data_IF_527870492159
#
_entry.id   IF_527870492159
#
_cell.length_a   1.000
_cell.length_b   1.000
_cell.length_c   1.000
_cell.angle_alpha   90.00
_cell.angle_beta   90.00
_cell.angle_gamma   90.00
#
_symmetry.space_group_name_H-M   'P 1'
#
loop_
_entity.id
_entity.type
_entity.pdbx_description
1 polymer ?
#
# COMPACT_ATOMS: atom_id res chain seq x y z
N UNK A 1 -17.67 25.89 -13.32
CA UNK A 1 -16.44 24.84 -13.51
C UNK A 1 -16.95 23.41 -13.61
N UNK A 2 -16.20 23.54 -15.34
CA UNK A 2 -16.43 21.74 -15.75
C UNK A 2 -15.34 21.32 -15.31
N UNK A 3 -15.14 21.20 -14.15
CA UNK A 3 -13.69 20.64 -13.37
C UNK A 3 -13.79 19.55 -13.01
N UNK A 4 -12.92 18.66 -13.58
CA UNK A 4 -12.27 17.68 -13.01
C UNK A 4 -12.59 16.06 -13.34
N UNK A 5 -14.12 15.70 -12.87
CA UNK A 5 -14.70 14.30 -12.95
C UNK A 5 -14.63 14.15 -13.74
N UNK A 6 -15.65 14.81 -14.57
CA UNK A 6 -15.93 14.41 -16.00
C UNK A 6 -15.09 14.06 -16.93
N UNK A 7 -14.12 14.69 -17.16
CA UNK A 7 -12.80 14.88 -18.08
C UNK A 7 -12.19 13.35 -17.41
N UNK A 8 -11.74 13.32 -16.07
CA UNK A 8 -11.18 12.02 -15.83
C UNK A 8 -11.34 10.84 -16.13
N UNK A 9 -12.84 11.04 -15.95
CA UNK A 9 -13.52 9.60 -16.15
C UNK A 9 -13.67 9.24 -18.07
N UNK A 10 -13.70 10.17 -18.70
CA UNK A 10 -13.59 10.10 -20.02
C UNK A 10 -12.47 9.87 -20.53
N UNK A 11 -11.24 10.12 -19.89
CA UNK A 11 -9.79 9.94 -19.86
C UNK A 11 -9.76 8.19 -19.56
N UNK A 12 -9.87 7.94 -18.03
CA UNK A 12 -9.95 6.77 -17.84
C UNK A 12 -10.55 5.57 -18.40
N UNK A 13 -11.52 5.71 -18.84
CA UNK A 13 -12.09 4.81 -20.17
C UNK A 13 -11.28 4.75 -21.50
N UNK A 14 -10.84 5.84 -22.14
CA UNK A 14 -10.25 5.79 -22.91
C UNK A 14 -9.11 5.02 -22.83
N UNK A 15 -8.69 5.10 -21.91
CA UNK A 15 -6.86 4.52 -21.30
C UNK A 15 -7.22 2.84 -21.13
N UNK A 16 -8.39 2.32 -21.03
CA UNK A 16 -8.68 0.99 -20.62
C UNK A 16 -7.52 0.16 -20.72
N UNK A 17 -6.68 0.15 -21.98
CA UNK A 17 -5.74 -0.79 -22.08
C UNK A 17 -4.38 -0.56 -20.90
N UNK A 18 -4.30 0.58 -20.44
CA UNK A 18 -3.38 0.61 -19.30
C UNK A 18 -3.27 -0.18 -17.97
N UNK A 19 -4.10 -0.60 -17.50
CA UNK A 19 -4.40 -1.25 -16.18
C UNK A 19 -4.06 -2.75 -17.03
N UNK A 20 -4.78 -2.88 -18.29
CA UNK A 20 -4.58 -4.81 -19.12
C UNK A 20 -2.92 -4.64 -18.95
N UNK A 21 -1.89 -3.75 -19.46
CA UNK A 21 -0.95 -4.08 -19.20
C UNK A 21 -0.21 -3.84 -17.98
N UNK A 22 -0.66 -3.07 -17.10
CA UNK A 22 -0.20 -3.05 -15.69
C UNK A 22 -0.08 -4.30 -14.95
N UNK A 23 -1.41 -5.00 -14.83
CA UNK A 23 -2.30 -6.48 -14.56
C UNK A 23 -1.16 -7.69 -14.64
N UNK A 24 -0.81 -7.63 -16.60
CA UNK A 24 0.15 -8.86 -17.03
C UNK A 24 1.41 -8.43 -16.45
N UNK A 25 2.10 -7.30 -16.29
CA UNK A 25 3.18 -6.69 -15.70
C UNK A 25 3.52 -7.39 -14.65
N UNK A 26 1.99 -7.30 -13.93
CA UNK A 26 2.32 -7.81 -12.21
C UNK A 26 2.29 -9.34 -11.70
N UNK A 27 1.69 -9.68 -13.06
CA UNK A 27 1.14 -11.09 -12.50
C UNK A 27 2.75 -11.96 -13.03
N UNK A 28 3.81 -11.29 -14.16
CA UNK A 28 4.80 -11.88 -14.39
C UNK A 28 5.88 -11.49 -13.60
N UNK A 29 5.68 -10.33 -12.87
CA UNK A 29 6.53 -10.02 -11.38
C UNK A 29 6.28 -10.86 -10.71
N UNK A 30 4.82 -11.18 -10.48
CA UNK A 30 4.67 -11.72 -8.80
C UNK A 30 4.97 -13.15 -9.32
N UNK A 31 4.86 -13.95 -10.21
CA UNK A 31 5.34 -15.21 -10.80
C UNK A 31 7.06 -15.08 -10.86
N UNK A 32 7.53 -14.23 -11.19
CA UNK A 32 9.11 -14.24 -10.89
C UNK A 32 9.58 -14.18 -9.46
N UNK A 33 8.70 -13.30 -8.23
CA UNK A 33 9.05 -13.49 -7.16
C UNK A 33 8.85 -14.46 -6.26
N UNK A 34 7.71 -15.32 -7.20
CA UNK A 34 7.52 -16.66 -6.33
C UNK A 34 8.26 -17.94 -6.56
N UNK A 35 9.42 -17.79 -8.30
CA UNK A 35 9.95 -18.59 -8.46
C UNK A 35 11.45 -18.29 -7.92
N UNK A 36 11.45 -17.27 -7.77
CA UNK A 36 13.25 -16.59 -7.12
C UNK A 36 13.19 -15.92 -5.89
N UNK A 37 12.57 -16.41 -4.75
CA UNK A 37 12.45 -16.37 -3.80
C UNK A 37 13.50 -15.70 -2.71
N UNK A 38 15.04 -16.01 -2.75
CA UNK A 38 15.94 -15.59 -2.10
C UNK A 38 16.11 -14.31 -2.88
N UNK A 39 16.39 -14.16 -4.06
CA UNK A 39 16.80 -13.14 -4.75
C UNK A 39 15.53 -11.83 -4.70
N UNK A 40 14.27 -12.32 -4.89
CA UNK A 40 13.20 -11.65 -3.92
C UNK A 40 13.34 -10.97 -3.02
N UNK A 41 13.63 -11.91 -1.74
CA UNK A 41 14.06 -11.43 -0.72
C UNK A 41 15.10 -10.71 -0.41
N UNK A 42 16.12 -10.73 -0.94
CA UNK A 42 17.52 -9.66 -1.08
C UNK A 42 16.93 -8.48 -1.96
N UNK A 43 16.39 -8.42 -2.70
CA UNK A 43 15.64 -7.43 -3.19
C UNK A 43 14.71 -6.11 -2.30
N UNK A 44 14.06 -6.69 -1.51
CA UNK A 44 13.19 -6.57 -0.90
C UNK A 44 13.95 -6.12 0.75
N UNK A 45 14.70 -6.70 0.80
CA UNK A 45 15.97 -6.40 1.73
C UNK A 45 16.41 -5.05 1.74
N UNK A 46 16.67 -4.92 0.60
CA UNK A 46 17.37 -3.71 -0.38
C UNK A 46 16.84 -2.55 -0.51
N UNK A 47 15.53 -2.64 -0.77
CA UNK A 47 14.76 -1.87 -0.90
C UNK A 47 14.00 -1.12 0.75
N UNK A 48 14.02 -1.55 1.80
CA UNK A 48 13.87 -1.98 3.07
C UNK A 48 15.06 -0.91 3.64
N UNK A 49 16.24 -1.11 3.09
CA UNK A 49 17.46 -0.12 3.81
C UNK A 49 17.51 0.93 3.27
N UNK A 50 16.88 0.90 1.95
CA UNK A 50 17.11 2.42 1.13
C UNK A 50 15.91 3.46 1.70
N UNK A 51 14.39 2.48 2.32
CA UNK A 51 14.23 2.99 3.05
C UNK A 51 14.44 3.90 4.49
N UNK A 52 14.82 3.16 4.98
CA UNK A 52 16.07 3.65 6.68
C UNK A 52 17.13 4.98 5.60
N UNK A 53 17.28 4.47 5.14
CA UNK A 53 18.30 5.32 4.93
C UNK A 53 17.83 7.04 4.52
N UNK A 54 16.68 6.87 3.32
CA UNK A 54 16.01 7.76 2.78
C UNK A 54 14.94 8.68 3.89
N UNK A 55 14.34 7.97 4.57
CA UNK A 55 13.34 8.71 5.63
C UNK A 55 14.20 9.07 6.82
N UNK A 56 15.64 8.70 6.88
CA UNK A 56 16.94 9.20 8.06
C UNK A 56 17.35 10.77 7.55
N UNK A 57 17.51 10.31 5.94
CA UNK A 57 17.91 11.76 5.49
C UNK A 57 17.21 12.73 5.24
N UNK A 58 15.47 12.42 5.41
CA UNK A 58 14.52 13.66 4.88
C UNK A 58 14.27 14.16 6.63
N UNK A 59 14.13 13.29 7.25
CA UNK A 59 14.31 13.44 8.55
C UNK A 59 15.24 14.64 9.23
N UNK A 60 16.33 14.54 9.00
CA UNK A 60 17.18 15.85 9.09
C UNK A 60 17.25 16.39 8.62
N UNK A 61 16.86 17.03 6.88
CA UNK A 61 16.39 17.95 6.18
C UNK A 61 15.62 18.89 7.29
N UNK A 62 14.55 17.84 7.64
CA UNK A 62 13.06 18.34 7.89
C UNK A 62 13.64 18.89 9.12
N UNK A 63 14.47 18.34 10.17
CA UNK A 63 14.67 18.62 11.49
C UNK A 63 15.47 19.98 11.69
N UNK A 64 16.55 20.15 10.47
CA UNK A 64 17.58 21.38 10.49
C UNK A 64 16.87 22.45 9.93
N UNK A 65 15.59 22.32 8.60
CA UNK A 65 15.03 23.45 8.73
C UNK A 65 13.42 23.86 9.37
N UNK A 66 13.12 22.98 10.29
CA UNK A 66 12.29 23.34 11.12
C UNK A 66 12.35 23.27 12.20
N UNK A 67 13.87 23.59 12.87
CA UNK A 67 14.38 23.80 14.06
C UNK A 67 13.69 24.69 14.89
N UNK A 68 13.22 25.96 14.30
CA UNK A 68 12.82 27.40 15.08
C UNK A 68 11.05 27.16 15.42
N UNK A 69 10.26 26.32 14.37
CA UNK A 69 9.28 26.51 14.10
C UNK A 69 8.77 24.91 14.86
N UNK A 70 9.44 24.15 15.09
CA UNK A 70 8.85 22.74 15.74
C UNK A 70 9.66 22.41 16.80
N UNK A 71 8.80 22.57 18.24
CA UNK A 71 9.13 21.73 19.36
C UNK A 71 9.53 20.32 19.16
N UNK A 72 10.73 20.03 19.80
CA UNK A 72 11.32 18.79 19.55
C UNK A 72 12.04 18.25 18.86
N UNK A 73 12.77 19.14 17.73
CA UNK A 73 13.06 19.48 16.35
C UNK A 73 14.48 18.10 16.92
N UNK A 74 14.80 18.58 17.81
CA UNK A 74 16.12 17.25 18.49
C UNK A 74 15.83 16.22 18.25
N UNK A 75 14.51 15.57 18.42
CA UNK A 75 14.05 14.41 18.63
C UNK A 75 14.07 13.82 17.16
N UNK A 76 13.91 14.61 16.15
CA UNK A 76 13.78 14.24 14.65
C UNK A 76 15.21 14.33 13.85
N UNK A 77 16.22 15.02 14.42
CA UNK A 77 17.58 15.04 14.41
C UNK A 77 18.20 13.70 14.49
N UNK A 78 18.06 13.41 15.80
CA UNK A 78 17.94 12.36 16.49
C UNK A 78 18.01 11.01 16.27
N UNK A 79 16.60 10.98 15.46
CA UNK A 79 16.34 9.75 14.89
C UNK A 79 16.15 9.81 13.45
N UNK A 80 16.04 10.79 13.09
CA UNK A 80 17.04 10.67 11.24
C UNK A 80 18.47 10.19 11.09
N UNK A 81 19.31 10.52 12.19
CA UNK A 81 21.06 9.77 12.20
C UNK A 81 20.77 9.16 12.13
N UNK A 82 20.22 8.49 13.03
CA UNK A 82 19.78 6.46 13.11
C UNK A 82 19.12 5.94 12.47
N UNK A 83 17.83 6.78 11.98
CA UNK A 83 17.91 5.63 10.51
C UNK A 83 18.76 5.71 9.64
N UNK A 84 19.04 6.60 9.35
CA UNK A 84 20.59 6.95 8.35
C UNK A 84 21.42 6.14 8.44
N UNK A 85 22.15 5.86 9.81
CA UNK A 85 23.46 5.06 10.13
C UNK A 85 22.96 3.53 10.14
N UNK A 86 21.53 3.35 10.43
CA UNK A 86 20.53 2.08 10.31
C UNK A 86 20.65 1.57 8.73
N UNK A 87 20.49 2.50 7.56
CA UNK A 87 19.82 2.40 6.05
C UNK A 87 21.55 2.27 5.91
N UNK A 88 22.57 2.63 5.84
CA UNK A 88 24.21 2.43 5.68
C UNK A 88 24.41 1.00 6.33
N UNK A 89 24.41 0.80 7.32
CA UNK A 89 24.84 -0.62 7.84
C UNK A 89 24.08 -1.72 6.96
N UNK A 90 22.64 -1.31 6.89
CA UNK A 90 22.15 -2.54 6.12
C UNK A 90 22.37 -2.22 4.44
N UNK A 91 22.67 -1.40 4.00
CA UNK A 91 22.80 -1.79 2.71
C UNK A 91 24.15 -2.12 2.17
N UNK A 92 25.46 -1.53 3.29
CA UNK A 92 26.80 -2.33 3.27
C UNK A 92 26.99 -3.52 3.68
N UNK A 93 25.46 -4.06 4.18
CA UNK A 93 25.66 -5.85 4.45
C UNK A 93 24.36 -6.59 4.55
N UNK A 94 24.36 -6.89 3.27
CA UNK A 94 23.19 -8.03 2.87
C UNK A 94 22.47 -9.12 3.67
N UNK A 95 23.58 -9.51 4.66
CA UNK A 95 23.11 -10.63 5.10
C UNK A 95 22.50 -9.52 6.65
N UNK A 96 22.82 -8.70 7.10
CA UNK A 96 22.47 -7.80 8.29
C UNK A 96 20.95 -7.60 7.70
N UNK A 97 21.08 -6.99 6.40
CA UNK A 97 19.34 -6.71 5.86
C UNK A 97 18.59 -7.71 6.25
N UNK A 98 19.04 -9.21 5.12
CA UNK A 98 18.23 -9.72 5.66
C UNK A 98 17.79 -10.44 7.21
N UNK A 99 18.13 -10.27 7.86
CA UNK A 99 18.21 -10.54 9.33
C UNK A 99 17.13 -9.48 10.04
N UNK A 100 17.29 -8.44 9.52
CA UNK A 100 16.65 -6.87 10.24
C UNK A 100 15.27 -6.31 9.87
N UNK A 101 14.99 -7.55 8.33
CA UNK A 101 13.81 -6.79 7.83
C UNK A 101 12.48 -7.49 8.87
N UNK A 102 12.59 -9.04 8.78
CA UNK A 102 11.95 -9.43 9.33
C UNK A 102 11.53 -9.57 10.65
N UNK A 103 12.79 -9.00 11.37
CA UNK A 103 12.59 -8.82 13.48
C UNK A 103 11.68 -7.48 13.08
N UNK A 104 11.94 -6.74 12.59
CA UNK A 104 11.34 -5.25 12.63
C UNK A 104 9.55 -5.65 12.33
N UNK A 105 9.79 -6.81 11.37
CA UNK A 105 8.19 -7.09 10.97
C UNK A 105 8.31 -7.57 12.00
N UNK A 106 8.44 -8.60 12.80
CA UNK A 106 8.01 -9.30 13.65
C UNK A 106 7.31 -9.02 14.95
N UNK A 107 8.53 -7.93 15.30
CA UNK A 107 8.41 -7.08 16.68
C UNK A 107 6.94 -6.00 16.41
N UNK A 108 6.66 -5.37 14.67
CA UNK A 108 5.23 -4.67 14.40
C UNK A 108 4.46 -5.56 14.46
N UNK A 109 4.04 -6.90 14.19
CA UNK A 109 3.16 -7.95 13.93
C UNK A 109 2.94 -7.79 15.73
N UNK A 110 3.76 -8.27 16.57
CA UNK A 110 3.71 -8.44 17.84
C UNK A 110 2.82 -7.18 19.25
N UNK A 111 3.18 -6.22 18.40
CA UNK A 111 2.59 -4.60 19.18
C UNK A 111 1.09 -4.78 18.13
N UNK A 112 1.23 -4.77 17.11
CA UNK A 112 -0.48 -5.41 16.27
C UNK A 112 -1.31 -6.17 16.64
N UNK A 113 -0.69 -7.00 17.37
CA UNK A 113 -1.48 -8.37 17.83
C UNK A 113 -1.75 -7.92 19.36
N UNK A 114 -0.91 -7.46 19.89
CA UNK A 114 -1.58 -6.86 21.48
C UNK A 114 -2.23 -6.33 21.66
N UNK A 115 -1.85 -4.81 20.21
CA UNK A 115 -3.09 -3.76 20.40
C UNK A 115 -4.60 -4.38 20.23
N UNK A 116 -4.41 -5.68 18.50
CA UNK A 116 -5.98 -6.13 18.76
C UNK A 116 -6.71 -6.84 19.57
N UNK A 117 -5.71 -7.47 20.55
CA UNK A 117 -6.00 -7.93 21.72
C UNK A 117 -7.17 -7.43 22.90
N UNK A 118 -6.14 -5.99 23.14
CA UNK A 118 -6.93 -5.47 23.55
C UNK A 118 -8.07 -4.49 23.18
N UNK A 119 -8.20 -4.73 21.57
CA UNK A 119 -9.05 -3.41 21.40
C UNK A 119 -10.49 -5.22 21.14
N UNK A 120 -10.29 -6.01 21.25
CA UNK A 120 -11.46 -7.48 21.11
C UNK A 120 -11.51 -7.76 22.54
N UNK A 121 -11.26 -6.80 23.68
CA UNK A 121 -11.47 -7.13 25.15
C UNK A 121 -12.20 -5.62 24.82
N UNK A 122 -12.29 -4.20 24.69
CA UNK A 122 -13.21 -3.69 24.50
C UNK A 122 -14.96 -4.08 23.69
N UNK A 123 -14.76 -4.71 22.70
CA UNK A 123 -15.44 -5.32 21.94
C UNK A 123 -16.18 -6.50 22.59
N UNK A 124 -15.80 -7.21 23.56
CA UNK A 124 -16.31 -7.68 24.32
C UNK A 124 -17.46 -6.99 25.79
N UNK A 125 -16.76 -6.01 26.18
CA UNK A 125 -16.68 -4.88 26.94
C UNK A 125 -18.41 -4.07 26.42
N UNK A 126 -18.27 -3.88 25.23
CA UNK A 126 -19.11 -2.97 24.16
C UNK A 126 -20.25 -4.06 23.84
N UNK A 127 -20.43 -5.74 24.10
CA UNK A 127 -21.35 -6.98 24.01
C UNK A 127 -21.37 -7.24 22.49
N UNK A 128 -20.06 -6.87 21.70
CA UNK A 128 -20.42 -7.18 20.16
C UNK A 128 -20.06 -8.83 20.54
N UNK A 129 -21.41 -9.53 20.03
CA UNK A 129 -21.25 -11.18 19.75
C UNK A 129 -19.78 -11.82 19.28
N UNK A 130 -18.93 -11.50 18.28
CA UNK A 130 -18.40 -11.87 17.57
C UNK A 130 -16.64 -11.61 18.00
N UNK A 131 -16.74 -10.61 19.35
CA UNK A 131 -15.33 -10.56 19.95
C UNK A 131 -14.54 -12.06 20.45
N UNK A 132 -14.97 -12.64 20.24
CA UNK A 132 -14.25 -14.56 20.50
C UNK A 132 -13.47 -14.49 19.23
N UNK A 133 -14.01 -14.23 17.97
CA UNK A 133 -13.12 -14.57 16.70
C UNK A 133 -11.86 -13.70 16.42
N UNK A 134 -11.72 -12.15 16.71
CA UNK A 134 -11.12 -11.39 17.44
C UNK A 134 -10.14 -11.46 18.57
N UNK A 135 -10.54 -12.04 19.29
CA UNK A 135 -9.59 -12.47 20.20
C UNK A 135 -8.54 -13.56 19.63
N UNK A 136 -9.16 -15.24 19.35
CA UNK A 136 -8.43 -15.92 18.37
C UNK A 136 -7.38 -15.18 17.41
N UNK A 137 -7.97 -14.34 16.54
CA UNK A 137 -6.49 -14.16 15.53
C UNK A 137 -5.78 -13.00 16.40
N UNK A 138 -5.81 -12.16 17.44
CA UNK A 138 -5.00 -12.05 17.94
C UNK A 138 -3.69 -12.99 18.72
N UNK A 139 -4.25 -13.77 19.47
CA UNK A 139 -3.83 -14.81 19.97
C UNK A 139 -2.56 -15.68 18.94
N UNK A 140 -3.43 -15.92 17.84
CA UNK A 140 -3.19 -16.26 16.75
C UNK A 140 -1.59 -15.79 15.99
N UNK A 141 -2.31 -14.36 16.20
CA UNK A 141 -1.05 -13.13 15.50
C UNK A 141 0.03 -13.09 16.25
N UNK A 142 -0.08 -13.31 18.02
CA UNK A 142 0.83 -12.94 19.14
C UNK A 142 1.85 -14.36 18.50
N UNK A 143 1.67 -15.47 18.00
CA UNK A 143 2.36 -16.82 18.42
C UNK A 143 3.17 -16.62 17.10
N UNK A 144 2.51 -16.00 15.54
CA UNK A 144 2.86 -16.37 14.71
C UNK A 144 4.05 -14.97 14.76
N UNK A 145 4.16 -14.17 14.91
CA UNK A 145 5.09 -12.91 15.40
C UNK A 145 6.24 -13.40 16.23
N UNK A 146 6.05 -14.27 17.28
CA UNK A 146 7.15 -15.32 18.17
C UNK A 146 7.98 -16.14 16.76
N UNK A 147 7.33 -16.72 16.26
CA UNK A 147 7.49 -17.48 15.22
C UNK A 147 8.60 -17.07 14.32
N UNK A 148 7.96 -15.58 13.99
CA UNK A 148 9.02 -14.93 12.82
C UNK A 148 9.91 -14.07 13.58
N UNK A 149 9.86 -14.04 14.41
CA UNK A 149 11.21 -13.45 15.54
C UNK A 149 11.91 -14.49 15.60
N UNK A 150 11.80 -15.71 15.84
CA UNK A 150 12.82 -16.81 16.43
C UNK A 150 13.98 -17.47 15.20
N UNK A 151 12.56 -17.18 13.98
CA UNK A 151 13.47 -17.73 12.67
C UNK A 151 13.40 -16.38 11.38
N UNK A 152 14.37 -15.64 11.21
CA UNK A 152 14.42 -14.68 10.68
C UNK A 152 14.30 -15.01 9.04
N UNK A 153 15.01 -16.35 9.13
CA UNK A 153 14.75 -16.71 7.37
C UNK A 153 13.46 -17.21 6.59
N UNK A 154 12.65 -18.28 7.97
CA UNK A 154 11.66 -18.44 7.22
C UNK A 154 10.42 -17.06 7.87
N UNK A 155 10.45 -16.49 7.64
CA UNK A 155 9.96 -15.31 8.58
C UNK A 155 10.26 -14.46 6.77
N UNK A 156 11.19 -14.29 6.36
CA UNK A 156 11.64 -13.18 5.54
C UNK A 156 10.97 -14.37 4.02
N UNK A 157 11.23 -15.42 3.99
CA UNK A 157 10.55 -16.13 2.92
C UNK A 157 9.17 -16.28 2.88
N UNK A 158 8.22 -16.45 4.09
CA UNK A 158 6.95 -16.17 4.21
C UNK A 158 6.33 -14.59 3.69
N UNK A 159 6.94 -13.64 3.94
CA UNK A 159 7.12 -12.15 3.34
C UNK A 159 7.10 -12.48 1.46
N UNK A 160 8.33 -12.54 1.30
CA UNK A 160 8.01 -12.79 -0.09
C UNK A 160 7.12 -14.05 -0.66
N UNK A 161 6.91 -15.04 -0.09
CA UNK A 161 5.59 -15.32 -0.58
C UNK A 161 4.15 -14.85 -0.63
N UNK A 162 3.93 -14.27 0.41
CA UNK A 162 3.18 -13.14 1.05
C UNK A 162 3.22 -11.85 -0.48
N UNK A 163 4.14 -11.29 -0.13
CA UNK A 163 4.14 -10.17 -1.57
C UNK A 163 4.15 -10.94 -3.01
N UNK A 164 4.37 -11.94 -3.34
CA UNK A 164 4.39 -12.68 -4.24
C UNK A 164 3.25 -12.82 -4.75
N UNK A 165 1.97 -13.49 -3.70
CA UNK A 165 0.44 -13.60 -4.30
C UNK A 165 -0.19 -12.54 -4.09
N UNK A 166 0.46 -11.76 -3.44
CA UNK A 166 -0.45 -10.26 -3.11
C UNK A 166 -0.34 -9.67 -4.51
N UNK A 167 1.17 -9.12 -4.86
CA UNK A 167 1.61 -9.12 -6.65
C UNK A 167 0.63 -9.25 -7.85
N UNK A 168 0.34 -10.86 -7.80
CA UNK A 168 -0.57 -11.67 -8.98
C UNK A 168 -2.20 -11.10 -8.45
N UNK A 169 -2.41 -11.27 -6.91
CA UNK A 169 -3.93 -10.99 -6.51
C UNK A 169 -4.35 -9.35 -7.44
N UNK A 170 -3.31 -8.69 -7.47
CA UNK A 170 -3.42 -7.69 -7.80
C UNK A 170 -3.20 -7.10 -9.73
N UNK A 171 -2.61 -8.00 -10.00
CA UNK A 171 -2.50 -8.11 -10.98
C UNK A 171 -3.67 -8.38 -11.99
N UNK A 172 -4.22 -9.68 -11.18
CA UNK A 172 -5.60 -10.18 -11.97
C UNK A 172 -6.77 -9.10 -11.58
N UNK A 173 -6.73 -8.61 -10.80
CA UNK A 173 -7.47 -7.23 -10.19
C UNK A 173 -7.29 -6.14 -11.49
N UNK A 174 -6.25 -5.80 -11.68
CA UNK A 174 -5.98 -4.83 -13.17
C UNK A 174 -6.46 -5.16 -14.15
N UNK A 175 -6.26 -6.69 -14.62
CA UNK A 175 -6.90 -7.32 -15.80
C UNK A 175 -8.55 -6.98 -15.55
N UNK A 176 -9.30 -7.34 -14.56
CA UNK A 176 -10.51 -7.40 -14.30
C UNK A 176 -10.91 -5.68 -14.46
N UNK A 177 -10.12 -4.89 -13.61
CA UNK A 177 -10.42 -3.53 -14.01
C UNK A 177 -10.29 -2.80 -15.44
N UNK A 178 -9.24 -3.57 -16.32
CA UNK A 178 -9.63 -3.13 -18.06
C UNK A 178 -10.79 -3.59 -18.92
N UNK A 179 -11.07 -5.01 -18.52
CA UNK A 179 -12.36 -5.30 -19.07
C UNK A 179 -13.62 -4.44 -18.63
N UNK A 180 -13.77 -4.09 -17.17
CA UNK A 180 -14.85 -3.57 -16.99
C UNK A 180 -14.56 -1.82 -17.93
N UNK A 181 -13.47 -1.12 -17.69
CA UNK A 181 -13.50 -0.20 -18.58
C UNK A 181 -13.42 -0.51 -20.28
N UNK A 182 -13.36 -1.11 -20.25
CA UNK A 182 -13.53 -1.78 -22.04
C UNK A 182 -15.07 -2.09 -22.13
N UNK A 183 -15.48 -2.09 -20.98
CA UNK A 183 -17.31 -2.44 -21.42
C UNK A 183 -18.02 -0.92 -21.48
N UNK A 184 -17.62 -0.22 -19.93
CA UNK A 184 -17.46 0.95 -20.21
C UNK A 184 -17.81 1.85 -21.77
N UNK A 185 -16.21 1.74 -21.90
CA UNK A 185 -16.07 2.59 -23.11
C UNK A 185 -17.10 1.48 -24.28
N UNK A 186 -17.28 0.55 -24.45
CA UNK A 186 -18.48 0.04 -25.67
C UNK A 186 -19.75 0.80 -25.58
N UNK A 187 -20.44 0.55 -24.13
CA UNK A 187 -21.73 1.05 -23.78
C UNK A 187 -21.76 2.72 -24.43
N UNK A 188 -20.62 3.32 -23.60
CA UNK A 188 -20.50 4.63 -24.08
C UNK A 188 -20.93 5.48 -25.63
N UNK A 189 -20.09 3.89 -26.31
CA UNK A 189 -19.94 4.69 -27.72
C UNK A 189 -21.45 3.74 -28.65
N UNK A 190 -21.85 3.11 -27.85
CA UNK A 190 -23.36 3.14 -28.53
C UNK A 190 -24.39 3.63 -27.78
N UNK A 191 -24.54 4.93 -26.92
CA UNK A 191 -25.31 6.06 -26.92
C UNK A 191 -25.76 6.68 -28.23
N UNK A 192 -26.81 6.82 -28.78
CA UNK A 192 -27.43 7.55 -29.45
C UNK A 192 -26.85 8.96 -29.85
N UNK A 193 -26.63 9.59 -30.81
CA UNK A 193 -26.03 10.94 -30.41
C UNK A 193 -27.04 11.65 -30.26
N UNK A 194 -28.81 11.44 -30.83
CA UNK A 194 -29.88 12.05 -30.04
C UNK A 194 -30.03 12.26 -28.41
N UNK A 195 -29.77 10.95 -27.92
CA UNK A 195 -29.53 11.21 -26.10
C UNK A 195 -28.52 11.76 -25.86
N UNK A 196 -27.20 11.55 -26.65
CA UNK A 196 -26.10 12.31 -26.08
C UNK A 196 -26.02 13.87 -26.17
N UNK A 197 -26.65 13.98 -27.12
CA UNK A 197 -26.77 15.88 -27.57
C UNK A 197 -27.98 16.71 -26.69
N UNK A 198 -29.14 15.20 -25.86
CA UNK A 198 -30.11 16.04 -25.00
C UNK A 198 -29.19 16.05 -23.53
N UNK A 199 -28.13 14.98 -23.21
CA UNK A 199 -28.04 15.28 -22.33
C UNK A 199 -27.21 16.40 -21.89
N UNK A 200 -25.93 16.83 -23.13
CA UNK A 200 -25.58 18.07 -22.79
C UNK A 200 -26.33 19.10 -22.94
N UNK A 201 -27.15 19.17 -23.37
CA UNK A 201 -28.19 20.07 -23.25
C UNK A 201 -28.95 20.23 -21.78
N UNK A 202 -28.97 19.44 -21.33
CA UNK A 202 -29.64 19.56 -19.48
C UNK A 202 -28.34 19.71 -18.87
N UNK A 203 -27.02 19.13 -19.24
CA UNK A 203 -26.49 19.61 -18.67
C UNK A 203 -26.02 21.18 -18.72
N UNK A 204 -25.83 22.07 -19.84
CA UNK A 204 -25.89 23.13 -19.51
C UNK A 204 -27.13 24.41 -19.18
N UNK A 205 -28.43 23.59 -19.12
CA UNK A 205 -29.48 24.17 -18.48
C UNK A 205 -29.11 24.09 -16.93
N UNK A 206 -28.91 23.29 -17.23
CA UNK A 206 -28.20 22.93 -15.31
C UNK A 206 -27.29 24.15 -14.60
N UNK A 207 -26.21 24.19 -14.95
CA UNK A 207 -25.29 25.10 -14.84
C UNK A 207 -24.87 26.59 -15.28
N UNK A 208 -26.08 26.87 -15.98
CA UNK A 208 -27.03 27.97 -16.45
C UNK A 208 -27.41 28.24 -15.25
N UNK A 209 -28.81 27.97 -14.61
CA UNK A 209 -29.55 27.83 -13.69
C UNK A 209 -28.74 28.05 -12.24
N UNK A 210 -27.00 27.61 -12.04
CA UNK A 210 -26.39 27.85 -10.66
C UNK A 210 -25.94 28.87 -10.74
N UNK A 211 -25.92 29.43 -12.41
CA UNK A 211 -24.89 30.58 -12.27
C UNK A 211 -25.62 31.71 -12.28
N UNK A 212 -27.16 32.18 -12.53
CA UNK A 212 -28.11 33.01 -13.00
C UNK A 212 -28.63 32.94 -10.99
N UNK A 213 -28.34 32.52 -10.20
CA UNK A 213 -28.49 32.41 -8.73
C UNK A 213 -27.09 32.73 -8.25
#
# INVERSE_FOLDING_TARGET
METSFIKTIKSSIKQWYIPLIVGILLIILGIYTLTTPLASYLTLATIFSMYFLFSGLMEIIFAINNKNEVEGWGWYLAGGILNALFGCILLGNPAISMATLPLVLGFYSLFKSFQLLSVSMDMKNYGIKKWGWITTFSVLGILFSFVLIWNPIFAGLTLVYWTGFAIISAGLASIVLSFQLKRLKTVANNVSDDWKNRFEDLKNEYYRSIKDN
#
